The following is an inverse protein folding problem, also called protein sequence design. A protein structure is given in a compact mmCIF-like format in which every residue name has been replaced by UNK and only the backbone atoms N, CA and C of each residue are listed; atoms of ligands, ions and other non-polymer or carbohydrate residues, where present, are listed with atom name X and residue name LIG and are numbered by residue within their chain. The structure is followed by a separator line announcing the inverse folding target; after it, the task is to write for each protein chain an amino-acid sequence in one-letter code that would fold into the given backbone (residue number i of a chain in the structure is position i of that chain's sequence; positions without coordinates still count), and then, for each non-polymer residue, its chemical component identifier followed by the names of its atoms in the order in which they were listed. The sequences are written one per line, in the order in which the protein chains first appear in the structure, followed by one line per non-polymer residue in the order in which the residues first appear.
data_IF_166591055668
#
_entry.id   IF_166591055668
#
_cell.length_a   1.000
_cell.length_b   1.000
_cell.length_c   1.000
_cell.angle_alpha   90.00
_cell.angle_beta   90.00
_cell.angle_gamma   90.00
#
_symmetry.space_group_name_H-M   'P 1'
#
loop_
_entity.id
_entity.type
_entity.pdbx_description
1 polymer ?
2 non-polymer ?
3 water ?
#
# COMPACT_ATOMS: atom_id res chain seq x y z
N UNK A 1 5.96 14.03 -7.20
CA UNK A 1 7.44 13.97 -7.32
C UNK A 1 8.06 13.42 -6.05
N UNK A 2 9.34 13.70 -5.83
CA UNK A 2 10.13 12.99 -4.83
C UNK A 2 9.63 13.22 -3.42
N UNK A 3 9.15 14.45 -3.17
CA UNK A 3 8.71 14.85 -1.84
C UNK A 3 7.25 14.59 -1.64
N UNK A 4 6.51 14.23 -2.71
CA UNK A 4 5.07 14.45 -2.75
C UNK A 4 4.30 13.15 -2.58
N UNK A 5 3.04 13.19 -2.11
CA UNK A 5 2.25 11.95 -2.03
C UNK A 5 2.11 11.38 -3.46
N UNK A 6 1.97 10.07 -3.61
CA UNK A 6 1.47 9.52 -4.88
C UNK A 6 0.45 8.47 -4.59
N UNK A 7 -0.47 8.38 -5.52
CA UNK A 7 -1.56 7.47 -5.40
C UNK A 7 -1.39 6.38 -6.46
N UNK A 8 -1.47 5.12 -6.01
CA UNK A 8 -1.20 3.92 -6.82
C UNK A 8 -2.44 3.03 -6.75
N UNK A 9 -2.99 2.63 -7.88
CA UNK A 9 -4.11 1.70 -7.91
C UNK A 9 -3.57 0.34 -8.33
N UNK A 10 -3.90 -0.65 -7.53
CA UNK A 10 -3.53 -2.05 -7.72
C UNK A 10 -4.80 -2.91 -7.78
N UNK A 11 -4.64 -4.12 -8.31
CA UNK A 11 -5.69 -5.11 -8.40
C UNK A 11 -5.21 -6.41 -7.82
N UNK A 12 -6.05 -7.02 -7.00
CA UNK A 12 -5.70 -8.26 -6.33
C UNK A 12 -5.55 -9.44 -7.29
N UNK A 13 -4.57 -10.28 -6.99
CA UNK A 13 -4.32 -11.50 -7.71
C UNK A 13 -5.34 -12.57 -7.32
N UNK A 14 -5.19 -13.79 -7.82
CA UNK A 14 -6.22 -14.80 -7.60
C UNK A 14 -6.31 -15.28 -6.16
N UNK A 15 -5.35 -14.93 -5.31
CA UNK A 15 -5.40 -15.29 -3.90
C UNK A 15 -5.61 -14.06 -3.02
N UNK A 16 -5.94 -12.92 -3.61
CA UNK A 16 -6.34 -11.74 -2.87
C UNK A 16 -5.21 -10.81 -2.48
N UNK A 17 -4.09 -10.91 -3.17
CA UNK A 17 -2.88 -10.15 -2.82
C UNK A 17 -2.50 -9.15 -3.90
N UNK A 18 -1.96 -8.00 -3.49
CA UNK A 18 -1.51 -6.98 -4.44
C UNK A 18 -0.01 -6.87 -4.62
N UNK A 19 0.77 -7.29 -3.61
CA UNK A 19 2.21 -7.43 -3.80
C UNK A 19 3.14 -6.63 -2.93
N UNK A 20 2.89 -6.50 -1.63
CA UNK A 20 3.83 -5.79 -0.77
C UNK A 20 3.74 -6.18 0.69
N UNK A 21 4.78 -5.85 1.43
CA UNK A 21 4.76 -5.99 2.87
C UNK A 21 5.19 -4.65 3.45
N UNK A 22 4.89 -4.47 4.73
CA UNK A 22 5.09 -3.22 5.43
C UNK A 22 5.37 -3.50 6.91
N UNK A 23 5.83 -2.47 7.62
CA UNK A 23 6.09 -2.58 9.05
C UNK A 23 5.96 -1.20 9.62
N UNK A 24 5.20 -1.09 10.71
CA UNK A 24 4.92 0.21 11.31
C UNK A 24 4.50 1.27 10.31
N UNK A 25 3.58 0.85 9.45
CA UNK A 25 2.95 1.74 8.50
C UNK A 25 3.82 2.09 7.30
N UNK A 26 5.05 1.57 7.20
CA UNK A 26 5.95 1.88 6.11
C UNK A 26 6.11 0.68 5.22
N UNK A 27 5.95 0.89 3.91
CA UNK A 27 6.14 -0.19 2.92
C UNK A 27 7.62 -0.54 2.90
N UNK A 28 7.94 -1.83 3.04
CA UNK A 28 9.32 -2.29 3.14
C UNK A 28 9.84 -3.13 1.98
N UNK A 29 8.95 -3.81 1.26
CA UNK A 29 9.35 -4.60 0.10
C UNK A 29 8.16 -4.83 -0.82
N UNK A 30 8.43 -4.81 -2.12
CA UNK A 30 7.45 -5.07 -3.15
C UNK A 30 7.74 -6.47 -3.70
N UNK A 31 6.68 -7.22 -3.99
CA UNK A 31 6.78 -8.53 -4.58
C UNK A 31 7.03 -8.41 -6.07
N UNK A 32 8.08 -9.09 -6.55
CA UNK A 32 8.39 -9.07 -7.96
C UNK A 32 7.20 -9.55 -8.78
N UNK A 33 6.93 -8.83 -9.86
CA UNK A 33 5.91 -9.19 -10.87
C UNK A 33 4.48 -9.04 -10.39
N UNK A 34 4.28 -8.39 -9.26
CA UNK A 34 2.97 -8.19 -8.68
C UNK A 34 2.29 -6.93 -9.22
N UNK A 35 1.03 -6.76 -8.87
CA UNK A 35 0.33 -5.52 -9.20
C UNK A 35 1.02 -4.31 -8.57
N UNK A 36 1.48 -4.43 -7.33
CA UNK A 36 2.20 -3.35 -6.69
C UNK A 36 3.46 -2.99 -7.50
N UNK A 37 4.18 -4.00 -7.97
CA UNK A 37 5.38 -3.74 -8.78
C UNK A 37 5.05 -3.08 -10.11
N UNK A 38 4.04 -3.58 -10.80
CA UNK A 38 3.64 -3.08 -12.11
C UNK A 38 3.19 -1.64 -12.01
N UNK A 39 2.52 -1.31 -10.92
CA UNK A 39 1.88 -0.01 -10.77
C UNK A 39 2.71 1.02 -10.00
N UNK A 40 3.91 0.66 -9.59
CA UNK A 40 4.87 1.59 -9.03
C UNK A 40 4.68 1.94 -7.55
N UNK A 41 4.16 1.02 -6.74
CA UNK A 41 4.24 1.19 -5.30
C UNK A 41 5.69 1.22 -4.88
N UNK A 42 6.03 2.09 -3.95
CA UNK A 42 7.42 2.31 -3.54
C UNK A 42 7.68 1.95 -2.09
N UNK A 43 8.84 1.34 -1.85
CA UNK A 43 9.31 1.10 -0.51
C UNK A 43 9.77 2.40 0.12
N UNK A 44 9.92 2.33 1.45
CA UNK A 44 10.34 3.46 2.29
C UNK A 44 9.35 4.62 2.28
N UNK A 45 8.11 4.31 1.91
CA UNK A 45 7.02 5.26 1.91
C UNK A 45 5.97 4.78 2.92
N UNK A 46 5.34 5.74 3.58
CA UNK A 46 4.31 5.49 4.57
C UNK A 46 2.96 5.39 3.88
N UNK A 47 2.13 4.50 4.42
CA UNK A 47 0.77 4.30 3.93
C UNK A 47 -0.12 5.38 4.56
N UNK A 48 -0.69 6.23 3.72
CA UNK A 48 -1.50 7.34 4.18
C UNK A 48 -2.99 7.08 4.06
N UNK A 49 -3.41 6.67 2.87
CA UNK A 49 -4.79 6.30 2.63
C UNK A 49 -4.87 4.97 1.95
N UNK A 50 -5.92 4.21 2.27
CA UNK A 50 -6.28 3.00 1.52
C UNK A 50 -7.72 3.12 1.07
N UNK A 51 -7.96 3.04 -0.24
CA UNK A 51 -9.30 3.17 -0.83
C UNK A 51 -10.01 4.43 -0.33
N UNK A 52 -9.23 5.50 -0.24
CA UNK A 52 -9.71 6.81 0.14
C UNK A 52 -9.85 7.08 1.62
N UNK A 53 -9.62 6.08 2.46
CA UNK A 53 -9.69 6.22 3.91
C UNK A 53 -8.33 6.54 4.49
N UNK A 54 -8.23 7.62 5.26
CA UNK A 54 -7.01 7.95 5.94
C UNK A 54 -6.73 6.90 7.02
N UNK A 55 -5.52 6.33 7.01
CA UNK A 55 -5.11 5.32 7.99
C UNK A 55 -3.88 5.71 8.79
N UNK A 56 -3.49 6.98 8.72
CA UNK A 56 -2.39 7.48 9.51
C UNK A 56 -2.67 7.24 10.99
N UNK A 57 -1.67 6.71 11.68
CA UNK A 57 -1.75 6.42 13.09
C UNK A 57 -2.31 5.07 13.46
N UNK A 58 -2.89 4.37 12.50
CA UNK A 58 -3.41 3.04 12.79
C UNK A 58 -2.27 2.06 12.91
N UNK A 59 -2.44 1.11 13.82
CA UNK A 59 -1.48 0.04 13.99
C UNK A 59 -1.51 -0.94 12.85
N UNK A 60 -0.44 -1.70 12.73
CA UNK A 60 -0.28 -2.60 11.62
C UNK A 60 -1.40 -3.63 11.52
N UNK A 61 -1.92 -4.13 12.64
CA UNK A 61 -2.96 -5.14 12.55
C UNK A 61 -4.19 -4.60 11.84
N UNK A 62 -4.48 -3.33 12.06
CA UNK A 62 -5.64 -2.71 11.40
C UNK A 62 -5.41 -2.43 9.93
N UNK A 63 -4.23 -1.94 9.59
CA UNK A 63 -3.88 -1.75 8.18
C UNK A 63 -3.96 -3.09 7.44
N UNK A 64 -3.41 -4.14 8.07
CA UNK A 64 -3.44 -5.48 7.50
C UNK A 64 -4.86 -5.92 7.27
N UNK A 65 -5.71 -5.74 8.29
CA UNK A 65 -7.09 -6.15 8.14
C UNK A 65 -7.81 -5.41 7.01
N UNK A 66 -7.61 -4.10 6.90
CA UNK A 66 -8.20 -3.34 5.82
C UNK A 66 -7.73 -3.90 4.46
N UNK A 67 -6.43 -4.16 4.31
CA UNK A 67 -5.93 -4.70 3.04
C UNK A 67 -6.53 -6.06 2.72
N UNK A 68 -6.53 -6.95 3.71
CA UNK A 68 -6.98 -8.32 3.47
C UNK A 68 -8.47 -8.42 3.15
N UNK A 69 -9.26 -7.49 3.67
CA UNK A 69 -10.70 -7.54 3.51
C UNK A 69 -11.18 -6.69 2.34
N UNK A 70 -10.28 -5.89 1.76
CA UNK A 70 -10.61 -5.06 0.62
C UNK A 70 -11.11 -5.88 -0.57
N UNK A 71 -11.99 -5.28 -1.34
CA UNK A 71 -12.28 -5.74 -2.67
C UNK A 71 -11.03 -5.74 -3.55
N UNK A 72 -11.20 -6.17 -4.78
CA UNK A 72 -10.06 -6.42 -5.65
C UNK A 72 -9.31 -5.14 -5.99
N UNK A 73 -9.99 -4.00 -6.02
CA UNK A 73 -9.28 -2.73 -6.27
C UNK A 73 -8.70 -2.23 -4.95
N UNK A 74 -7.41 -1.97 -4.95
CA UNK A 74 -6.74 -1.43 -3.78
C UNK A 74 -5.97 -0.19 -4.23
N UNK A 75 -6.48 0.98 -3.86
CA UNK A 75 -5.82 2.24 -4.13
C UNK A 75 -5.13 2.70 -2.87
N UNK A 76 -3.85 3.05 -2.96
CA UNK A 76 -3.10 3.47 -1.79
C UNK A 76 -2.37 4.77 -2.09
N UNK A 77 -2.54 5.76 -1.22
CA UNK A 77 -1.76 6.97 -1.29
C UNK A 77 -0.62 6.83 -0.30
N UNK A 78 0.59 7.00 -0.81
CA UNK A 78 1.80 6.84 -0.01
C UNK A 78 2.59 8.14 0.04
N UNK A 79 3.43 8.26 1.06
CA UNK A 79 4.16 9.49 1.34
C UNK A 79 5.59 9.18 1.72
N UNK A 80 6.56 9.90 1.17
CA UNK A 80 7.95 9.70 1.59
C UNK A 80 8.16 10.21 3.02
N UNK A 81 9.29 9.84 3.60
CA UNK A 81 9.68 10.35 4.91
C UNK A 81 11.19 10.29 5.04
N UNK A 82 11.70 11.27 5.78
CA UNK A 82 13.10 11.36 6.18
C UNK A 82 13.29 11.00 7.64
X LIG B 1 -2.81 10.43 4.09
#
# INVERSE_FOLDING_TARGET
GAMDPRTITMHKDSTGHVGFIFKNGKITSIVKDSSAARNGLLTEHNICEINGQNVIGLKDSQIADILSTSGTVVTITIMPAF
O O
#
